data_IF_992482022033
#
_entry.id   IF_992482022033
#
_cell.length_a   1.000
_cell.length_b   1.000
_cell.length_c   1.000
_cell.angle_alpha   90.00
_cell.angle_beta   90.00
_cell.angle_gamma   90.00
#
_symmetry.space_group_name_H-M   'P 1'
#
loop_
_entity.id
_entity.type
_entity.pdbx_description
1 polymer ?
#
# COMPACT_ATOMS: atom_id res chain seq x y z
N UNK A 1 -10.86 -28.05 -17.89
CA UNK A 1 -11.10 -27.12 -16.50
C UNK A 1 -11.48 -25.70 -17.51
N UNK A 2 -12.39 -24.98 -17.48
CA UNK A 2 -12.38 -23.52 -17.58
C UNK A 2 -11.17 -22.72 -17.59
N UNK A 3 -10.57 -21.93 -18.35
CA UNK A 3 -9.74 -21.09 -17.83
C UNK A 3 -10.34 -19.79 -17.85
N UNK A 4 -9.38 -19.05 -17.02
CA UNK A 4 -10.29 -17.27 -16.28
C UNK A 4 -8.81 -16.55 -16.84
N UNK A 5 -9.65 -15.44 -17.53
CA UNK A 5 -8.74 -14.09 -18.04
C UNK A 5 -7.79 -13.09 -16.58
N UNK A 6 -7.39 -12.65 -16.38
CA UNK A 6 -6.66 -12.18 -14.96
C UNK A 6 -6.57 -11.04 -14.95
N UNK A 7 -6.67 -9.74 -14.50
CA UNK A 7 -5.43 -8.56 -14.48
C UNK A 7 -4.98 -8.53 -12.76
N UNK A 8 -3.20 -8.37 -13.32
CA UNK A 8 -2.79 -8.58 -11.99
C UNK A 8 -2.46 -6.72 -12.14
N UNK A 9 -2.40 -6.08 -10.94
CA UNK A 9 -2.10 -4.64 -10.78
C UNK A 9 -0.58 -4.82 -9.68
N UNK A 10 0.10 -3.25 -10.40
CA UNK A 10 1.40 -3.58 -9.91
C UNK A 10 2.86 -3.50 -11.23
N UNK A 11 3.97 -3.30 -10.78
CA UNK A 11 5.09 -2.94 -11.38
C UNK A 11 6.61 -3.39 -10.97
N UNK A 12 6.14 -4.14 -9.56
CA UNK A 12 7.41 -4.54 -8.99
C UNK A 12 8.28 -5.97 -8.84
N UNK A 13 9.16 -6.31 -8.37
CA UNK A 13 9.41 -7.55 -8.18
C UNK A 13 8.55 -8.57 -7.88
N UNK A 14 7.67 -7.97 -6.71
CA UNK A 14 6.56 -8.93 -6.42
C UNK A 14 5.64 -9.30 -7.22
N UNK A 15 5.20 -8.31 -7.70
CA UNK A 15 4.19 -8.16 -9.09
C UNK A 15 5.07 -9.18 -10.52
N UNK A 16 6.38 -9.50 -10.51
CA UNK A 16 6.57 -10.04 -11.53
C UNK A 16 6.91 -11.79 -11.14
N UNK A 17 6.67 -11.84 -10.16
CA UNK A 17 6.83 -13.07 -9.58
C UNK A 17 5.60 -13.79 -9.36
N UNK A 18 4.35 -12.55 -8.84
CA UNK A 18 2.94 -13.19 -8.96
C UNK A 18 2.76 -13.79 -10.94
N UNK A 19 3.21 -12.73 -11.54
CA UNK A 19 3.05 -12.82 -12.97
C UNK A 19 3.52 -14.10 -13.33
N UNK A 20 4.68 -14.62 -13.19
CA UNK A 20 5.65 -15.69 -13.11
C UNK A 20 4.66 -16.62 -13.01
N UNK A 21 4.00 -16.95 -11.55
CA UNK A 21 3.21 -18.19 -11.05
C UNK A 21 1.78 -17.87 -11.52
N UNK A 22 1.11 -16.99 -11.90
CA UNK A 22 -0.41 -16.72 -12.35
C UNK A 22 0.20 -17.13 -14.00
N UNK A 23 0.97 -16.64 -15.04
CA UNK A 23 1.10 -17.66 -16.12
C UNK A 23 1.31 -19.05 -16.17
N UNK A 24 2.04 -19.65 -15.38
CA UNK A 24 2.50 -21.19 -15.15
C UNK A 24 0.66 -21.84 -14.92
N UNK A 25 -0.33 -21.49 -14.61
CA UNK A 25 -1.61 -21.73 -14.03
C UNK A 25 -1.82 -22.65 -15.18
N UNK A 26 -2.88 -23.84 -14.90
CA UNK A 26 -3.33 -23.94 -16.26
C UNK A 26 -4.83 -23.83 -16.08
N UNK A 27 -5.31 -22.94 -15.07
CA UNK A 27 -6.61 -21.81 -15.48
C UNK A 27 -6.03 -20.66 -15.48
N UNK A 28 -5.12 -20.01 -15.69
CA UNK A 28 -4.86 -18.87 -16.60
C UNK A 28 -5.26 -19.07 -18.05
N UNK A 29 -6.34 -17.54 -18.14
CA UNK A 29 -6.56 -17.61 -19.67
C UNK A 29 -5.10 -16.65 -20.31
N UNK A 30 -6.19 -14.90 -20.52
CA UNK A 30 -5.33 -14.35 -20.55
C UNK A 30 -4.50 -13.38 -19.15
N UNK A 31 -3.73 -13.08 -19.44
CA UNK A 31 -2.99 -12.29 -18.42
C UNK A 31 -2.83 -10.76 -18.20
N UNK A 32 -3.00 -10.22 -17.98
CA UNK A 32 -3.24 -8.72 -18.04
C UNK A 32 -1.99 -8.33 -17.17
N UNK A 33 -1.54 -7.18 -17.24
CA UNK A 33 -0.28 -6.71 -16.23
C UNK A 33 -0.43 -5.03 -16.30
N UNK A 34 -0.93 -4.29 -15.44
CA UNK A 34 -1.10 -3.10 -14.94
C UNK A 34 -0.19 -2.07 -13.99
N UNK A 35 0.83 -1.64 -14.18
CA UNK A 35 1.06 -0.99 -15.54
C UNK A 35 2.66 -2.04 -16.03
N UNK A 36 2.83 -3.06 -15.00
CA UNK A 36 4.09 -3.96 -15.15
C UNK A 36 5.41 -3.66 -15.44
N UNK A 37 6.38 -4.32 -15.83
CA UNK A 37 7.62 -3.85 -15.41
C UNK A 37 8.17 -4.57 -17.62
N UNK A 38 9.41 -4.22 -17.51
CA UNK A 38 10.11 -5.34 -18.42
C UNK A 38 9.99 -7.25 -18.49
N UNK A 39 10.52 -7.42 -17.32
CA UNK A 39 9.96 -8.32 -16.46
C UNK A 39 9.16 -9.68 -16.87
N UNK A 40 7.82 -8.40 -16.99
CA UNK A 40 6.21 -9.54 -16.67
C UNK A 40 5.53 -9.22 -18.18
N UNK A 41 6.33 -8.98 -19.33
CA UNK A 41 6.18 -8.49 -20.39
C UNK A 41 5.94 -10.17 -20.83
N UNK A 42 7.12 -11.00 -20.44
CA UNK A 42 7.67 -12.63 -20.82
C UNK A 42 6.62 -13.17 -19.93
N UNK A 43 5.36 -13.12 -18.93
CA UNK A 43 4.63 -13.58 -18.44
C UNK A 43 3.10 -13.33 -19.01
N UNK A 44 2.82 -12.00 -19.49
CA UNK A 44 1.57 -11.52 -20.04
C UNK A 44 1.51 -10.33 -20.72
N UNK A 45 0.40 -9.85 -20.61
CA UNK A 45 -0.11 -8.57 -21.80
C UNK A 45 0.64 -7.39 -20.57
N UNK A 46 1.37 -6.58 -20.89
CA UNK A 46 1.24 -5.29 -19.69
C UNK A 46 0.01 -4.46 -20.80
N UNK A 47 -0.08 -3.46 -19.55
CA UNK A 47 -1.04 -2.85 -20.34
C UNK A 47 -1.29 -1.35 -19.99
N UNK A 48 -1.90 -0.43 -20.35
CA UNK A 48 -1.32 1.27 -19.68
C UNK A 48 -2.58 1.42 -19.15
N UNK A 49 -2.46 1.36 -17.54
CA UNK A 49 -3.70 1.96 -17.06
C UNK A 49 -3.52 2.12 -15.63
N UNK A 50 -4.04 3.27 -14.98
CA UNK A 50 -3.59 4.16 -13.43
C UNK A 50 -4.27 3.00 -12.62
N UNK A 51 -3.50 1.82 -11.77
CA UNK A 51 -3.70 0.82 -10.99
C UNK A 51 -4.22 1.66 -9.66
N UNK A 52 -4.38 2.74 -9.44
CA UNK A 52 -5.45 3.69 -8.48
C UNK A 52 -6.48 4.10 -8.46
N UNK A 53 -6.63 4.12 -9.58
CA UNK A 53 -7.97 4.49 -10.49
C UNK A 53 -8.81 3.42 -10.00
N UNK A 54 -9.88 3.16 -8.93
CA UNK A 54 -11.03 2.83 -8.90
C UNK A 54 -11.94 2.10 -9.94
N UNK A 55 -12.28 3.30 -10.54
CA UNK A 55 -13.49 3.18 -11.74
C UNK A 55 -12.87 2.25 -13.07
N UNK A 56 -11.44 3.20 -13.03
CA UNK A 56 -10.66 2.53 -14.61
C UNK A 56 -10.18 1.12 -14.72
N UNK A 57 -9.92 1.10 -13.70
CA UNK A 57 -9.51 -0.80 -13.18
C UNK A 57 -10.73 -1.54 -13.32
N UNK A 58 -11.66 -1.12 -12.72
CA UNK A 58 -13.26 -2.17 -12.52
C UNK A 58 -13.50 -2.09 -14.09
N UNK A 59 -13.97 -1.28 -14.28
CA UNK A 59 -14.30 -0.87 -16.07
C UNK A 59 -13.20 -1.64 -17.04
N UNK A 60 -12.02 -1.71 -17.05
CA UNK A 60 -11.09 -2.69 -17.96
C UNK A 60 -11.61 -3.81 -17.57
N UNK A 61 -11.65 -4.56 -16.03
CA UNK A 61 -11.51 -5.63 -15.64
C UNK A 61 -12.99 -5.95 -16.88
N UNK A 62 -14.01 -5.82 -16.77
CA UNK A 62 -15.13 -5.55 -17.33
C UNK A 62 -15.53 -5.62 -18.59
N UNK A 63 -14.50 -4.92 -18.90
CA UNK A 63 -14.49 -5.11 -20.41
C UNK A 63 -13.85 -6.03 -21.27
N UNK A 64 -12.69 -6.38 -20.44
CA UNK A 64 -12.06 -7.55 -20.86
C UNK A 64 -12.07 -8.85 -20.43
N UNK A 65 -13.46 -9.57 -19.58
CA UNK A 65 -13.87 -10.26 -19.46
C UNK A 65 -13.22 -10.81 -18.03
N UNK A 66 -12.69 -10.05 -17.11
CA UNK A 66 -11.90 -10.64 -16.28
C UNK A 66 -12.20 -11.51 -15.62
N UNK A 67 -11.91 -12.68 -15.04
CA UNK A 67 -12.37 -13.47 -13.97
C UNK A 67 -11.60 -13.32 -12.97
N UNK A 68 -10.74 -12.87 -12.72
CA UNK A 68 -10.29 -12.54 -11.32
C UNK A 68 -9.39 -10.79 -11.44
N UNK A 69 -8.87 -10.25 -9.98
CA UNK A 69 -7.78 -8.91 -9.92
C UNK A 69 -7.22 -9.47 -8.84
N UNK A 70 -5.97 -9.30 -9.37
CA UNK A 70 -5.27 -9.77 -8.26
C UNK A 70 -4.32 -8.33 -8.03
N UNK A 71 -4.24 -7.79 -6.91
CA UNK A 71 -3.52 -6.55 -6.85
C UNK A 71 -2.64 -6.86 -5.56
N UNK A 72 -1.24 -6.30 -6.16
CA UNK A 72 0.26 -6.67 -5.39
C UNK A 72 0.41 -5.52 -4.72
N UNK A 73 0.66 -4.16 -4.85
CA UNK A 73 0.73 -3.27 -4.08
C UNK A 73 -0.38 -2.48 -3.08
N UNK A 74 0.09 -1.90 -2.35
CA UNK A 74 -0.47 -1.03 -1.29
C UNK A 74 -1.24 0.05 -1.61
N UNK A 75 -1.31 0.38 -2.67
CA UNK A 75 -1.21 1.90 -3.12
C UNK A 75 -2.90 1.94 -3.49
N UNK A 76 -3.08 1.21 -4.55
CA UNK A 76 -4.49 0.69 -5.13
C UNK A 76 -5.29 0.35 -3.72
N UNK A 77 -5.08 -0.56 -3.27
CA UNK A 77 -5.47 -1.24 -2.37
C UNK A 77 -6.10 0.16 -0.92
N UNK A 78 -5.65 0.61 -0.77
CA UNK A 78 -6.07 1.93 -0.38
C UNK A 78 -6.79 2.60 -0.52
N UNK A 79 -6.34 3.34 -2.28
CA UNK A 79 -6.93 3.44 -3.03
C UNK A 79 -8.92 2.81 -3.31
N UNK A 80 -8.77 2.09 -2.20
CA UNK A 80 -10.68 0.99 -2.93
C UNK A 80 -10.30 0.25 -4.17
N UNK A 81 -9.53 -0.08 -5.06
CA UNK A 81 -9.70 -0.66 -6.33
C UNK A 81 -9.82 -2.22 -5.90
N UNK A 82 -10.07 -2.68 -4.83
CA UNK A 82 -10.63 -4.06 -4.56
C UNK A 82 -11.81 -4.00 -4.28
N UNK A 83 -12.48 -2.95 -3.96
CA UNK A 83 -13.92 -2.68 -2.94
C UNK A 83 -14.64 -2.19 -4.69
N UNK A 84 -14.25 -1.48 -5.35
CA UNK A 84 -14.62 -1.39 -7.10
C UNK A 84 -14.67 -2.42 -7.87
N UNK A 85 -13.89 -2.94 -8.01
CA UNK A 85 -13.76 -4.62 -8.35
C UNK A 85 -14.59 -5.41 -7.94
N UNK A 86 -14.81 -5.33 -6.62
CA UNK A 86 -16.09 -6.55 -6.03
C UNK A 86 -17.47 -6.10 -6.38
N UNK A 87 -17.65 -4.71 -6.19
CA UNK A 87 -18.93 -4.01 -6.87
C UNK A 87 -18.87 -4.29 -7.52
N UNK A 88 -18.44 -4.46 -8.73
CA UNK A 88 -18.10 -4.19 -10.25
C UNK A 88 -18.63 -6.41 -10.55
N UNK A 89 -18.56 -7.25 -9.55
CA UNK A 89 -19.14 -8.45 -9.42
C UNK A 89 -17.84 -9.32 -9.86
N UNK A 90 -16.91 -8.56 -9.73
CA UNK A 90 -15.39 -9.48 -10.38
C UNK A 90 -15.15 -10.05 -9.37
N UNK A 91 -14.06 -11.22 -8.50
CA UNK A 91 -13.70 -12.05 -7.41
C UNK A 91 -11.93 -11.14 -7.54
N UNK A 92 -11.58 -10.56 -6.14
CA UNK A 92 -10.57 -9.57 -6.37
C UNK A 92 -9.67 -10.16 -4.84
N UNK A 93 -8.63 -10.34 -5.51
CA UNK A 93 -7.42 -10.50 -4.76
C UNK A 93 -6.42 -9.39 -4.00
N UNK A 94 -6.92 -9.20 -3.00
CA UNK A 94 -6.67 -8.36 -1.75
C UNK A 94 -8.08 -7.83 -0.89
N UNK A 95 -7.33 -6.74 0.38
CA UNK A 95 -8.04 -6.46 1.28
C UNK A 95 -8.69 -5.33 0.51
N UNK A 96 -9.82 -4.82 1.36
CA UNK A 96 -10.82 -3.60 0.91
C UNK A 96 -9.74 -2.43 1.91
N UNK A 97 -10.45 -1.20 1.15
CA UNK A 97 -9.84 0.26 1.71
C UNK A 97 -9.80 -0.07 3.11
N UNK A 98 -10.93 -0.08 3.66
CA UNK A 98 -10.61 -0.41 5.61
C UNK A 98 -9.46 -1.43 5.64
N UNK A 99 -9.45 -3.00 5.24
CA UNK A 99 -8.36 -3.25 5.72
C UNK A 99 -7.36 -2.71 5.16
N UNK A 100 -6.98 -2.40 4.16
CA UNK A 100 -5.82 -1.99 3.49
C UNK A 100 -5.12 -0.79 4.52
N UNK A 101 -5.88 -0.37 5.45
CA UNK A 101 -5.69 0.88 6.64
C UNK A 101 -4.53 0.43 7.28
N UNK A 102 -4.51 -0.99 7.57
CA UNK A 102 -3.57 -1.75 8.52
C UNK A 102 -2.22 -1.63 8.15
N UNK A 103 -1.78 -1.10 6.83
CA UNK A 103 -0.40 -0.69 6.12
C UNK A 103 -0.43 0.76 5.37
N UNK A 104 -1.72 1.74 5.69
CA UNK A 104 -2.03 2.60 5.00
C UNK A 104 -1.53 3.74 5.90
N UNK A 105 -1.88 3.47 7.29
CA UNK A 105 -1.80 4.58 8.36
C UNK A 105 -0.88 3.79 9.34
N UNK A 106 -0.19 3.93 9.78
CA UNK A 106 0.74 3.91 11.38
C UNK A 106 -0.38 3.94 12.33
N UNK A 107 -0.57 5.23 12.51
CA UNK A 107 -1.38 5.49 13.00
C UNK A 107 -3.16 4.52 13.40
N UNK A 108 -3.54 4.30 12.57
CA UNK A 108 -4.51 3.25 12.54
C UNK A 108 -4.53 1.91 12.66
N UNK A 109 -3.24 1.57 12.04
CA UNK A 109 -2.25 0.03 12.86
C UNK A 109 -2.46 0.35 14.41
N UNK A 110 -1.54 1.11 15.14
CA UNK A 110 -1.81 1.77 16.19
C UNK A 110 -2.79 1.40 17.03
N UNK A 111 -3.82 2.18 16.56
CA UNK A 111 -5.19 2.11 17.35
C UNK A 111 -5.97 0.79 17.82
N UNK A 112 -6.09 -0.13 16.12
CA UNK A 112 -6.47 -1.09 16.25
C UNK A 112 -5.63 -2.10 17.28
N UNK A 113 -4.30 -2.21 17.43
CA UNK A 113 -3.52 -3.01 18.16
C UNK A 113 -3.89 -2.39 19.39
N UNK A 114 -4.26 -1.68 19.76
CA UNK A 114 -4.14 -1.20 21.34
C UNK A 114 -6.44 -1.49 21.78
N UNK A 115 -7.05 -1.65 20.70
CA UNK A 115 -8.53 -1.64 21.18
C UNK A 115 -8.53 -3.02 21.34
N UNK A 116 -7.56 -3.85 20.67
CA UNK A 116 -7.97 -5.66 20.32
C UNK A 116 -7.03 -6.18 21.21
N UNK A 117 -6.23 -5.24 22.38
CA UNK A 117 -5.29 -5.77 23.52
C UNK A 117 -3.95 -6.41 22.89
N UNK A 118 -3.63 -6.06 21.64
CA UNK A 118 -2.27 -6.59 20.53
C UNK A 118 -1.20 -5.90 21.12
N UNK A 119 -0.15 -6.54 21.96
CA UNK A 119 0.80 -5.56 22.70
C UNK A 119 1.80 -5.21 21.46
N UNK A 120 2.03 -3.93 21.72
CA UNK A 120 2.80 -2.73 21.21
C UNK A 120 3.56 -1.76 21.63
N UNK A 121 4.48 -1.61 20.77
CA UNK A 121 5.13 0.07 21.48
C UNK A 121 4.15 1.24 21.86
N UNK A 122 4.78 2.03 22.95
CA UNK A 122 4.54 3.34 23.08
C UNK A 122 4.34 4.25 21.82
N UNK A 123 3.08 5.23 21.83
CA UNK A 123 3.30 5.99 21.16
C UNK A 123 2.64 7.07 21.02
N UNK A 124 3.09 8.25 20.30
CA UNK A 124 2.23 9.33 20.52
C UNK A 124 2.17 9.72 19.20
N UNK A 125 0.58 10.33 18.62
CA UNK A 125 0.58 10.85 17.67
C UNK A 125 0.46 12.18 17.32
N UNK A 126 0.76 13.28 16.44
CA UNK A 126 0.76 14.41 16.33
C UNK A 126 0.48 14.98 14.96
N UNK A 127 -0.56 16.02 14.93
CA UNK A 127 -0.93 16.86 13.44
C UNK A 127 -0.21 18.21 13.29
N UNK A 128 0.62 18.54 14.65
CA UNK A 128 1.14 19.95 14.24
C UNK A 128 2.77 19.55 15.25
N UNK A 129 3.61 20.11 14.40
CA UNK A 129 5.26 20.11 14.68
C UNK A 129 5.40 20.49 15.91
N UNK A 130 4.82 21.52 17.02
CA UNK A 130 5.51 21.54 18.18
C UNK A 130 4.94 21.22 19.25
N UNK A 131 3.50 20.10 18.99
CA UNK A 131 3.19 19.19 19.92
C UNK A 131 4.15 17.87 19.30
N UNK A 132 5.05 17.73 18.69
CA UNK A 132 5.07 16.49 18.77
C UNK A 132 6.86 17.03 18.83
N UNK A 133 7.10 17.78 19.15
CA UNK A 133 8.87 18.62 19.45
C UNK A 133 8.64 18.47 21.06
N UNK A 134 7.84 19.08 21.67
CA UNK A 134 7.15 18.57 23.05
C UNK A 134 7.38 17.84 23.58
N UNK A 135 6.84 16.75 22.80
CA UNK A 135 7.01 15.33 23.19
C UNK A 135 8.28 14.20 23.03
N UNK A 136 8.94 14.68 22.13
CA UNK A 136 10.45 14.48 22.06
C UNK A 136 11.06 14.49 22.87
N UNK A 137 10.98 16.16 22.91
CA UNK A 137 12.03 16.57 24.14
C UNK A 137 11.60 16.08 25.49
N UNK A 138 9.80 15.73 26.03
CA UNK A 138 9.91 15.16 27.07
C UNK A 138 10.35 13.38 27.28
N UNK A 139 9.90 12.93 26.51
CA UNK A 139 10.64 11.13 26.17
C UNK A 139 12.30 10.93 25.91
N UNK A 140 12.91 11.65 25.40
CA UNK A 140 13.95 11.55 24.95
C UNK A 140 14.39 10.62 23.85
N UNK A 141 15.62 10.29 23.99
CA UNK A 141 16.42 9.67 22.84
C UNK A 141 16.85 8.62 23.57
N UNK A 142 16.57 7.02 23.02
CA UNK A 142 16.23 6.85 21.77
C UNK A 142 14.49 6.71 21.80
N UNK A 143 14.05 6.86 20.05
CA UNK A 143 13.12 6.69 19.80
C UNK A 143 13.18 6.96 18.42
N UNK A 144 11.92 5.82 17.91
CA UNK A 144 11.71 6.39 16.10
C UNK A 144 10.47 6.96 16.06
N UNK A 145 10.94 8.58 14.96
CA UNK A 145 9.69 9.07 14.56
C UNK A 145 9.49 8.41 13.21
N UNK A 146 7.94 8.45 12.74
CA UNK A 146 7.33 7.83 11.24
C UNK A 146 6.55 9.07 11.06
N UNK A 147 6.38 9.09 10.11
CA UNK A 147 5.60 9.83 9.26
C UNK A 147 4.09 9.04 8.88
N UNK A 148 3.06 9.03 9.61
CA UNK A 148 2.36 8.64 9.07
C UNK A 148 1.35 8.60 7.03
N UNK A 149 0.87 7.69 6.93
CA UNK A 149 1.10 6.94 5.71
C UNK A 149 2.09 6.35 4.50
N UNK A 150 1.75 5.65 3.61
CA UNK A 150 2.62 4.93 2.56
C UNK A 150 3.64 6.53 2.20
N UNK A 151 4.52 6.03 2.75
CA UNK A 151 6.05 6.95 2.35
C UNK A 151 7.59 5.63 1.63
N UNK A 152 6.95 4.40 1.13
CA UNK A 152 7.84 4.00 0.35
C UNK A 152 9.14 3.41 1.07
N UNK A 153 8.66 3.08 1.93
CA UNK A 153 10.11 2.61 3.48
C UNK A 153 10.84 3.82 3.85
N UNK A 154 10.62 4.88 3.44
CA UNK A 154 11.34 5.92 3.97
C UNK A 154 10.89 6.86 4.95
N UNK A 155 9.48 6.82 5.62
CA UNK A 155 9.19 7.63 6.34
C UNK A 155 9.20 7.08 8.10
N UNK A 156 10.33 6.43 7.80
CA UNK A 156 10.68 5.78 9.83
C UNK A 156 12.54 6.28 9.92
N UNK A 157 12.46 7.01 10.69
CA UNK A 157 13.83 7.43 11.76
C UNK A 157 13.73 7.30 12.84
N UNK A 158 14.60 5.90 13.15
CA UNK A 158 15.77 5.66 14.51
C UNK A 158 16.43 6.84 14.84
N UNK A 159 15.77 7.39 15.60
CA UNK A 159 17.09 8.30 16.56
C UNK A 159 17.67 8.39 17.45
N UNK A 160 18.72 8.21 17.96
CA UNK A 160 19.64 7.61 19.41
C UNK A 160 19.88 8.60 20.16
N UNK A 161 19.80 10.24 19.13
CA UNK A 161 20.10 11.36 20.15
C UNK A 161 18.79 12.16 20.04
N UNK A 162 18.63 12.88 20.71
CA UNK A 162 17.53 14.14 20.93
C UNK A 162 17.29 14.84 19.70
N UNK A 163 18.62 15.73 18.98
CA UNK A 163 18.62 16.08 17.81
C UNK A 163 18.43 15.28 16.29
N UNK A 164 18.60 14.24 16.87
CA UNK A 164 18.10 13.76 15.64
C UNK A 164 16.68 13.40 15.51
N UNK A 165 16.33 13.09 16.45
CA UNK A 165 14.61 13.23 16.71
C UNK A 165 13.98 14.71 16.27
N UNK A 166 14.77 15.88 16.89
CA UNK A 166 14.21 16.50 16.28
C UNK A 166 14.14 17.18 15.13
N UNK A 167 15.10 16.87 14.44
CA UNK A 167 15.29 16.62 12.87
C UNK A 167 14.39 16.01 11.97
N UNK A 168 14.14 14.81 12.73
CA UNK A 168 13.25 13.42 11.98
C UNK A 168 11.50 14.30 12.24
N UNK A 169 11.42 15.01 13.31
CA UNK A 169 9.92 16.07 13.34
C UNK A 169 9.92 17.04 11.97
N UNK A 170 10.85 18.13 11.74
CA UNK A 170 11.07 18.95 11.05
C UNK A 170 10.61 18.51 9.75
N UNK A 171 11.64 17.56 9.22
CA UNK A 171 11.76 16.41 8.27
C UNK A 171 9.91 16.29 7.51
N UNK A 172 9.49 15.21 8.85
CA UNK A 172 7.86 14.72 8.41
C UNK A 172 7.03 16.21 8.06
N UNK A 173 7.28 16.60 8.83
CA UNK A 173 6.55 18.30 8.88
C UNK A 173 6.53 19.19 7.63
N UNK A 174 8.04 19.15 7.42
CA UNK A 174 8.68 20.09 6.00
C UNK A 174 8.09 18.96 4.67
N UNK A 175 7.54 18.14 4.50
CA UNK A 175 6.84 17.54 3.47
C UNK A 175 8.11 16.72 2.94
N UNK A 176 9.02 16.34 3.34
CA UNK A 176 9.92 15.52 3.01
C UNK A 176 9.76 13.92 2.29
N UNK A 177 8.73 13.52 2.70
CA UNK A 177 7.89 12.53 3.02
C UNK A 177 6.29 12.53 1.94
N UNK A 178 6.40 13.65 0.87
CA UNK A 178 4.89 14.09 0.63
C UNK A 178 3.96 13.63 1.15
N UNK A 179 2.69 13.31 1.00
CA UNK A 179 1.22 13.33 1.65
C UNK A 179 1.55 12.63 2.82
N UNK A 180 2.90 11.74 2.90
CA UNK A 180 2.89 10.94 4.74
C UNK A 180 3.72 12.44 5.34
N UNK A 181 2.55 12.20 6.57
CA UNK A 181 3.55 12.97 7.50
C UNK A 181 2.50 14.68 7.45
N UNK A 182 1.19 14.37 7.17
CA UNK A 182 0.66 15.97 7.23
C UNK A 182 -0.73 15.44 7.90
#
# INVERSE_FOLDING_TARGET
TQTIDILLLGSGGREHALAAKLAASPRAGKLYIAPGNGGTASCGENVVLDDCDPAAVAAFAQSHGCGLVVIGPEAPLVAGVADAVRAAGIPCFGPGAEGAQMEGSKLFSKQLMERAGIPTATYGSFTDEASALAYVREQGAPLVVKADGLAAGKGVIVATELEQAEEAVHECFGGAFGDAGN
#
